data_IF_500846219664
#
_entry.id   IF_500846219664
#
_cell.length_a   1.000
_cell.length_b   1.000
_cell.length_c   1.000
_cell.angle_alpha   90.00
_cell.angle_beta   90.00
_cell.angle_gamma   90.00
#
_symmetry.space_group_name_H-M   'P 1'
#
loop_
_entity.id
_entity.type
_entity.pdbx_description
1 polymer ?
#
# COMPACT_ATOMS: atom_id res chain seq x y z
N UNK A 1 0.75 2.12 9.49
CA UNK A 1 1.48 2.03 7.78
C UNK A 1 2.85 1.28 7.83
N UNK A 2 3.94 1.45 8.30
CA UNK A 2 4.93 0.04 8.28
C UNK A 2 4.81 -1.67 8.34
N UNK A 3 3.50 -1.36 9.51
CA UNK A 3 3.39 -2.82 10.02
C UNK A 3 2.48 -3.34 9.21
N UNK A 4 1.21 -2.53 8.18
CA UNK A 4 0.82 -3.14 6.90
C UNK A 4 1.50 -3.32 5.99
N UNK A 5 2.43 -2.30 5.40
CA UNK A 5 3.53 -3.12 4.19
C UNK A 5 4.40 -4.52 4.76
N UNK A 6 4.77 -4.55 5.66
CA UNK A 6 4.85 -6.30 6.06
C UNK A 6 4.15 -7.15 6.02
N UNK A 7 2.34 -6.98 6.87
CA UNK A 7 1.70 -7.66 5.77
C UNK A 7 1.38 -8.07 4.76
N UNK A 8 1.37 -6.67 3.74
CA UNK A 8 1.88 -6.99 2.47
C UNK A 8 2.48 -7.70 1.81
N UNK A 9 3.64 -7.93 2.28
CA UNK A 9 4.76 -8.99 1.91
C UNK A 9 4.70 -10.65 2.44
N UNK A 10 3.93 -10.67 3.57
CA UNK A 10 3.10 -11.97 3.90
C UNK A 10 2.35 -12.08 2.84
N UNK A 11 1.33 -11.48 2.38
CA UNK A 11 0.34 -11.78 1.09
C UNK A 11 1.51 -12.41 -0.60
N UNK A 12 2.00 -11.60 0.11
CA UNK A 12 2.66 -11.75 -1.64
C UNK A 12 4.14 -12.97 -1.09
N UNK A 13 4.19 -13.40 -0.18
CA UNK A 13 4.46 -14.54 -0.12
C UNK A 13 3.59 -15.99 -0.07
N UNK A 14 2.59 -15.65 0.32
CA UNK A 14 1.14 -16.76 0.56
C UNK A 14 0.55 -16.62 -1.14
N UNK A 15 1.31 -16.13 -2.23
CA UNK A 15 0.69 -16.02 -4.16
C UNK A 15 -0.81 -15.24 -4.02
N UNK A 16 -1.16 -14.26 -2.47
CA UNK A 16 -2.64 -14.10 -2.57
C UNK A 16 -2.51 -12.55 -3.45
N UNK A 17 -2.23 -12.70 -4.62
CA UNK A 17 -2.17 -11.36 -5.75
C UNK A 17 -3.06 -10.33 -5.61
N UNK A 18 -4.44 -10.37 -5.19
CA UNK A 18 -5.65 -9.47 -5.41
C UNK A 18 -5.41 -8.44 -4.08
N UNK A 19 -5.60 -9.58 -2.77
CA UNK A 19 -5.32 -8.49 -1.66
C UNK A 19 -3.82 -8.10 -1.58
N UNK A 20 -3.03 -8.53 -1.89
CA UNK A 20 -1.52 -7.58 -2.14
C UNK A 20 -1.66 -6.56 -2.97
N UNK A 21 -2.65 -6.56 -4.16
CA UNK A 21 -2.94 -5.33 -4.68
C UNK A 21 -3.69 -4.15 -4.13
N UNK A 22 -4.93 -4.40 -3.43
CA UNK A 22 -5.85 -3.72 -2.84
C UNK A 22 -4.98 -3.13 -1.20
N UNK A 23 -3.78 -3.97 -0.61
CA UNK A 23 -2.74 -3.24 0.38
C UNK A 23 -2.14 -2.67 0.00
N UNK A 24 -1.12 -2.26 -1.06
CA UNK A 24 -0.67 -1.54 -2.08
C UNK A 24 -1.10 -0.25 -2.10
N UNK A 25 -2.30 -0.46 -2.68
CA UNK A 25 -3.81 0.59 -2.97
C UNK A 25 -3.91 1.50 -1.79
N UNK A 26 -3.87 1.14 -0.30
CA UNK A 26 -4.47 1.19 0.86
C UNK A 26 -3.36 2.21 0.83
N UNK A 27 -2.08 1.52 0.80
CA UNK A 27 -1.21 2.39 1.51
C UNK A 27 -0.94 3.74 0.28
N UNK A 28 -0.94 3.71 -0.74
CA UNK A 28 -0.81 4.86 -1.77
C UNK A 28 -1.72 5.72 -1.42
N UNK A 29 -0.92 7.03 -1.28
CA UNK A 29 -1.72 8.26 -0.63
C UNK A 29 -2.43 8.90 -2.05
N UNK A 30 -1.78 8.08 -3.19
CA UNK A 30 -2.81 8.92 -4.83
C UNK A 30 -4.38 7.62 -4.63
N UNK A 31 -4.40 6.30 -4.38
CA UNK A 31 -5.23 5.82 -4.52
C UNK A 31 -6.04 5.42 -3.16
N UNK A 32 -5.70 5.57 -2.06
CA UNK A 32 -6.58 5.27 -0.49
C UNK A 32 -7.98 5.97 -0.65
N UNK A 33 -8.13 7.00 -0.62
CA UNK A 33 -8.99 7.88 -1.33
C UNK A 33 -10.29 7.46 -2.94
N UNK A 34 -9.68 6.44 -3.47
CA UNK A 34 -10.38 6.15 -3.76
C UNK A 34 -10.91 4.67 -3.72
N UNK A 35 -10.57 3.84 -2.99
CA UNK A 35 -10.59 2.54 -2.29
C UNK A 35 -11.17 2.30 -0.78
N UNK A 36 -11.48 3.64 -0.52
CA UNK A 36 -11.59 3.44 1.33
C UNK A 36 -12.54 5.68 1.80
N UNK A 37 -13.81 4.71 1.43
CA UNK A 37 -14.52 6.33 1.36
C UNK A 37 -14.19 7.13 2.93
N UNK A 38 -13.80 6.36 3.90
CA UNK A 38 -13.50 7.23 5.18
C UNK A 38 -12.07 7.48 5.34
N UNK A 39 -11.38 7.57 4.46
CA UNK A 39 -10.45 8.03 4.17
C UNK A 39 -10.29 9.80 3.87
N UNK A 40 -9.84 10.53 4.94
CA UNK A 40 -9.38 11.93 4.71
C UNK A 40 -8.42 12.67 3.56
N UNK A 41 -8.33 13.69 2.90
CA UNK A 41 -7.95 13.95 1.99
C UNK A 41 -6.65 14.31 2.77
N UNK A 42 -5.41 14.18 1.67
CA UNK A 42 -3.66 14.14 2.30
C UNK A 42 -3.03 14.46 1.05
N UNK A 43 -1.82 14.57 0.98
CA UNK A 43 -0.93 14.73 0.38
C UNK A 43 -0.54 13.98 -0.15
N UNK A 44 -0.95 14.19 -1.71
CA UNK A 44 -0.64 12.73 -3.01
C UNK A 44 0.80 12.32 -2.81
N UNK A 45 1.80 13.27 -2.96
CA UNK A 45 2.78 13.05 -3.28
C UNK A 45 3.95 12.35 -2.00
N UNK A 46 3.41 12.13 -0.98
CA UNK A 46 4.62 11.64 -0.24
C UNK A 46 3.52 10.83 0.89
N UNK A 47 4.49 9.73 1.10
CA UNK A 47 4.10 8.48 2.46
C UNK A 47 3.59 9.07 3.63
N UNK A 48 2.55 8.60 4.05
CA UNK A 48 2.27 8.86 5.66
C UNK A 48 2.12 7.80 6.37
N UNK A 49 2.90 7.74 7.86
CA UNK A 49 3.48 6.78 8.87
C UNK A 49 1.99 5.95 9.05
N UNK A 50 0.94 6.17 9.37
CA UNK A 50 -0.02 5.71 10.17
C UNK A 50 -0.99 6.88 9.27
N UNK A 51 -2.72 5.99 9.42
CA UNK A 51 -4.05 6.09 9.35
C UNK A 51 -4.42 6.18 10.73
N UNK A 52 -5.26 7.32 10.88
CA UNK A 52 -5.34 7.11 12.30
C UNK A 52 -7.06 7.92 12.23
N UNK A 53 -7.82 7.29 12.83
CA UNK A 53 -8.95 7.79 13.31
C UNK A 53 -9.16 9.06 14.22
N UNK A 54 -10.42 10.09 13.18
CA UNK A 54 -10.48 11.19 13.66
C UNK A 54 -11.22 11.34 15.12
N UNK A 55 -10.93 10.68 15.78
CA UNK A 55 -11.64 10.88 17.17
C UNK A 55 -10.92 11.56 17.90
N UNK A 56 -11.98 13.04 18.84
CA UNK A 56 -11.30 14.20 19.52
C UNK A 56 -10.24 13.94 20.45
N UNK A 57 -10.40 12.52 21.13
CA UNK A 57 -9.65 12.21 22.30
C UNK A 57 -9.75 10.51 22.01
N UNK A 58 -8.87 10.23 23.31
CA UNK A 58 -8.59 8.74 23.80
C UNK A 58 -9.82 8.61 24.45
N UNK A 59 -11.01 8.95 25.29
CA UNK A 59 -12.15 8.30 25.77
C UNK A 59 -12.77 7.87 24.70
N UNK A 60 -12.98 8.88 23.66
CA UNK A 60 -13.90 9.23 22.65
C UNK A 60 -13.90 8.01 22.09
N UNK A 61 -12.52 7.19 21.77
CA UNK A 61 -11.88 6.43 21.05
C UNK A 61 -11.93 5.01 21.56
N UNK A 62 -11.98 5.10 22.74
CA UNK A 62 -12.28 4.02 24.00
C UNK A 62 -13.61 3.59 24.04
N UNK A 63 -14.59 4.72 23.75
CA UNK A 63 -15.98 4.46 24.08
C UNK A 63 -16.83 4.28 22.76
N UNK A 64 -16.46 4.39 21.67
CA UNK A 64 -17.01 3.87 20.66
C UNK A 64 -15.92 3.49 19.70
N UNK A 65 -15.16 2.43 19.77
CA UNK A 65 -14.75 2.03 19.19
C UNK A 65 -15.30 1.27 17.80
N UNK A 66 -16.58 0.56 18.21
CA UNK A 66 -17.60 0.07 16.82
C UNK A 66 -17.87 0.72 15.59
N UNK A 67 -17.78 2.09 15.83
CA UNK A 67 -17.64 3.55 14.90
C UNK A 67 -16.70 3.20 13.88
N UNK A 68 -15.68 2.96 14.62
CA UNK A 68 -14.09 2.65 13.27
C UNK A 68 -14.30 1.72 12.72
N UNK A 69 -15.17 0.97 13.11
CA UNK A 69 -15.04 -1.31 12.47
C UNK A 69 -16.81 -0.59 11.79
N UNK A 70 -17.44 0.27 12.06
CA UNK A 70 -18.54 0.45 11.04
C UNK A 70 -18.44 1.60 9.55
N UNK A 71 -16.92 1.90 9.81
CA UNK A 71 -16.65 3.11 8.96
C UNK A 71 -17.53 4.66 8.76
N UNK A 72 -17.75 4.95 10.07
CA UNK A 72 -18.40 5.88 10.85
C UNK A 72 -17.54 7.53 11.12
N UNK A 73 -16.31 6.82 11.02
CA UNK A 73 -15.17 7.75 11.26
C UNK A 73 -14.31 7.90 10.40
N UNK A 74 -13.70 9.20 10.23
CA UNK A 74 -12.77 9.92 9.08
C UNK A 74 -11.95 9.53 9.71
N UNK A 75 -10.62 8.63 8.81
CA UNK A 75 -9.32 8.43 8.90
C UNK A 75 -8.35 8.89 8.68
N UNK A 76 -7.46 10.07 9.17
CA UNK A 76 -6.30 11.07 8.67
C UNK A 76 -5.26 10.22 8.14
N UNK A 77 -4.45 11.06 7.78
CA UNK A 77 -2.82 10.53 7.46
C UNK A 77 -2.42 11.08 8.38
N UNK A 78 -0.99 10.28 8.84
CA UNK A 78 -0.36 10.99 10.43
C UNK A 78 0.71 11.42 9.24
N UNK A 79 1.87 11.28 10.15
CA UNK A 79 3.31 11.96 9.87
C UNK A 79 3.95 11.52 8.25
N UNK A 80 4.65 12.49 7.56
CA UNK A 80 5.02 12.26 6.69
C UNK A 80 6.50 12.02 6.26
N UNK A 81 6.98 11.58 4.85
CA UNK A 81 8.34 11.63 4.78
C UNK A 81 9.61 10.87 5.40
N UNK A 82 9.67 10.88 6.70
CA UNK A 82 10.32 10.20 7.47
C UNK A 82 9.78 8.34 7.78
N UNK A 83 10.34 7.69 7.15
CA UNK A 83 10.30 6.10 8.22
C UNK A 83 10.61 5.11 6.96
N UNK A 84 11.05 3.98 7.51
CA UNK A 84 11.32 3.06 6.16
C UNK A 84 10.28 2.60 5.43
N UNK A 85 8.82 2.93 5.58
CA UNK A 85 8.05 2.57 4.96
C UNK A 85 8.16 2.92 3.75
N UNK A 86 8.32 3.87 3.13
CA UNK A 86 9.08 4.24 1.56
C UNK A 86 9.76 3.69 0.63
N UNK A 87 10.40 2.81 1.45
CA UNK A 87 11.50 1.72 0.89
C UNK A 87 10.74 0.56 1.34
N UNK A 88 10.15 0.48 1.81
CA UNK A 88 9.47 -1.07 1.59
C UNK A 88 8.50 -1.17 0.68
N UNK A 89 7.70 -0.24 0.50
CA UNK A 89 6.73 0.19 -0.71
C UNK A 89 7.02 -0.02 -1.94
N UNK A 90 8.41 0.47 -2.03
CA UNK A 90 9.29 0.65 -3.25
C UNK A 90 9.86 -0.99 -3.36
N UNK A 91 10.03 -1.51 -2.64
CA UNK A 91 10.85 -3.37 -3.01
C UNK A 91 9.47 -4.11 -2.75
N UNK A 92 8.08 -3.42 -2.07
CA UNK A 92 6.98 -5.03 -2.91
C UNK A 92 6.34 -4.67 -4.06
N UNK A 93 6.05 -2.87 -4.64
CA UNK A 93 5.79 -2.88 -5.61
C UNK A 93 6.74 -3.44 -7.05
N UNK A 94 8.20 -2.81 -6.95
CA UNK A 94 9.22 -3.44 -7.57
C UNK A 94 9.35 -4.95 -7.99
N UNK A 95 9.51 -5.88 -6.70
CA UNK A 95 10.59 -6.87 -6.57
C UNK A 95 9.07 -7.52 -6.42
N UNK A 96 7.88 -7.19 -5.46
CA UNK A 96 6.56 -8.58 -5.16
C UNK A 96 5.67 -8.48 -5.74
N UNK A 97 4.97 -7.14 -6.35
CA UNK A 97 3.95 -7.37 -7.29
C UNK A 97 4.17 -7.39 -8.55
N UNK A 98 5.45 -6.69 -8.78
CA UNK A 98 6.17 -6.81 -10.50
C UNK A 98 7.05 -7.87 -10.54
N UNK A 99 7.97 -8.47 -9.69
CA UNK A 99 9.02 -9.40 -10.52
C UNK A 99 10.08 -8.65 -10.49
N UNK A 100 10.47 -7.43 -10.28
CA UNK A 100 11.36 -7.01 -10.95
C UNK A 100 12.52 -6.63 -9.73
N UNK A 101 14.00 -7.15 -10.05
CA UNK A 101 14.77 -6.51 -9.44
C UNK A 101 16.33 -7.56 -10.03
N UNK A 102 17.20 -7.35 -9.28
CA UNK A 102 18.29 -8.23 -9.24
C UNK A 102 18.40 -9.01 -8.05
N UNK A 103 18.29 -10.02 -8.11
CA UNK A 103 18.22 -11.08 -6.49
C UNK A 103 17.08 -12.30 -6.87
N UNK A 104 17.80 -13.28 -5.58
CA UNK A 104 16.39 -14.99 -5.91
C UNK A 104 15.40 -14.25 -5.14
N UNK A 105 14.74 -13.53 -6.26
CA UNK A 105 12.93 -13.37 -5.65
C UNK A 105 12.61 -14.71 -6.03
N UNK A 106 12.80 -15.76 -5.28
CA UNK A 106 12.14 -16.78 -4.77
C UNK A 106 10.49 -16.05 -4.32
N UNK A 107 9.45 -16.33 -5.30
CA UNK A 107 8.66 -15.33 -4.80
C UNK A 107 7.69 -14.52 -5.88
N UNK A 108 7.65 -14.95 -6.91
CA UNK A 108 7.45 -14.46 -7.82
C UNK A 108 5.49 -14.47 -8.17
N UNK A 109 4.71 -13.44 -7.68
CA UNK A 109 3.62 -12.96 -7.68
C UNK A 109 2.92 -12.47 -8.89
N UNK A 110 2.55 -12.61 -10.12
CA UNK A 110 1.74 -12.15 -10.41
C UNK A 110 0.19 -13.04 -10.79
N UNK A 111 -1.05 -12.18 -11.13
CA UNK A 111 -1.41 -10.61 -11.45
C UNK A 111 -2.14 -10.46 -10.38
N UNK A 112 -2.06 -8.49 -10.91
CA UNK A 112 -3.88 -8.01 -10.40
C UNK A 112 -4.15 -8.24 -11.83
N UNK A 113 -5.59 -8.84 -12.10
CA UNK A 113 -6.51 -8.62 -13.52
C UNK A 113 -7.04 -7.39 -13.43
N UNK A 114 -7.84 -7.15 -14.14
CA UNK A 114 -8.25 -7.69 -15.47
C UNK A 114 -7.44 -8.22 -16.23
N UNK A 115 -7.81 -9.65 -16.12
CA UNK A 115 -6.98 -10.56 -16.25
C UNK A 115 -6.48 -10.40 -17.67
N UNK A 116 -5.26 -10.52 -17.98
CA UNK A 116 -4.37 -10.76 -18.84
C UNK A 116 -4.83 -10.54 -20.34
N UNK A 117 -5.56 -8.96 -20.76
CA UNK A 117 -6.27 -8.68 -22.15
C UNK A 117 -5.89 -7.42 -22.14
N UNK A 118 -4.77 -6.91 -22.09
CA UNK A 118 -4.43 -5.80 -22.91
C UNK A 118 -3.11 -4.73 -22.58
N UNK A 119 -2.21 -5.82 -22.52
CA UNK A 119 -0.55 -4.64 -23.15
C UNK A 119 0.30 -5.34 -23.75
N UNK A 120 0.02 -4.93 -24.69
CA UNK A 120 1.13 -5.13 -26.04
C UNK A 120 2.18 -4.05 -25.62
N UNK A 121 3.27 -3.91 -25.51
CA UNK A 121 3.89 -2.52 -25.98
C UNK A 121 4.93 -2.26 -24.77
N UNK A 122 4.62 -2.17 -23.19
CA UNK A 122 5.26 -1.57 -22.18
C UNK A 122 6.53 -1.86 -21.93
N UNK A 123 7.33 -0.97 -23.00
CA UNK A 123 8.71 -1.39 -22.52
C UNK A 123 8.94 0.11 -21.33
N UNK A 124 9.29 -0.50 -20.08
CA UNK A 124 9.33 0.14 -19.14
C UNK A 124 11.54 0.34 -19.12
N UNK A 125 11.75 1.25 -19.48
CA UNK A 125 13.64 2.06 -19.82
C UNK A 125 14.12 1.39 -18.31
N UNK A 126 14.88 0.22 -18.65
CA UNK A 126 15.91 0.01 -17.60
C UNK A 126 17.02 0.42 -18.11
N UNK A 127 17.47 1.51 -17.36
CA UNK A 127 18.97 2.05 -17.31
C UNK A 127 19.85 0.64 -16.71
N UNK A 128 20.38 0.13 -17.21
CA UNK A 128 21.23 -0.89 -17.02
C UNK A 128 22.31 -0.18 -16.24
N UNK A 129 23.47 -0.76 -14.98
CA UNK A 129 24.01 0.05 -14.33
C UNK A 129 25.61 -0.02 -15.80
N UNK A 130 25.88 0.88 -16.00
CA UNK A 130 27.28 0.82 -16.96
C UNK A 130 28.54 0.64 -15.72
N UNK A 131 29.07 -0.15 -15.73
CA UNK A 131 30.46 -0.48 -15.37
C UNK A 131 31.67 0.46 -16.05
#
# INVERSE_FOLDING_TARGET
MHAHLRQAEVLARLGAADALWHAIGLASPIRVTEILETAGLRQRNTYFSSSDAAFPDRYAASGDWAALREGRVALDGGWRTYSSGPGIFTRLVLQLALGLGRGDASGRVLPAPSAASSLPGRRMARRGGGG
#
